data_IF_665130840284
#
_entry.id   IF_665130840284
#
_cell.length_a   1.000
_cell.length_b   1.000
_cell.length_c   1.000
_cell.angle_alpha   90.00
_cell.angle_beta   90.00
_cell.angle_gamma   90.00
#
_symmetry.space_group_name_H-M   'P 1'
#
loop_
_entity.id
_entity.type
_entity.pdbx_description
1 polymer ?
#
# COMPACT_ATOMS: atom_id res chain seq x y z
N UNK A 1 1.30 47.19 16.01
CA UNK A 1 1.52 45.86 17.39
C UNK A 1 0.73 44.92 17.72
N UNK A 2 -0.50 45.32 18.13
CA UNK A 2 -1.63 43.96 18.38
C UNK A 2 -2.21 42.98 17.41
N UNK A 3 -1.45 43.85 15.60
CA UNK A 3 -2.14 42.90 14.75
C UNK A 3 -1.70 42.04 14.38
N UNK A 4 -0.31 41.71 14.36
CA UNK A 4 0.70 40.64 13.70
C UNK A 4 1.05 39.51 15.12
N UNK A 5 0.49 38.49 14.80
CA UNK A 5 0.71 37.01 15.81
C UNK A 5 1.62 36.66 15.58
N UNK A 6 2.15 36.62 17.17
CA UNK A 6 3.70 35.95 17.34
C UNK A 6 3.68 34.40 16.97
N UNK A 7 2.71 33.57 17.71
CA UNK A 7 2.34 32.41 17.85
C UNK A 7 2.13 31.78 16.72
N UNK A 8 1.44 32.38 14.98
CA UNK A 8 1.80 32.14 14.12
C UNK A 8 2.46 31.08 13.41
N UNK A 9 3.94 31.81 13.35
CA UNK A 9 5.03 30.56 12.50
C UNK A 9 5.46 29.68 13.78
N UNK A 10 4.43 29.66 14.86
CA UNK A 10 5.01 28.21 15.54
C UNK A 10 3.62 27.28 15.76
N UNK A 11 2.34 27.58 15.37
CA UNK A 11 1.25 26.94 14.90
C UNK A 11 1.27 25.80 14.31
N UNK A 12 2.08 26.11 12.94
CA UNK A 12 1.74 24.53 11.91
C UNK A 12 3.32 23.77 12.47
N UNK A 13 4.46 24.15 12.27
CA UNK A 13 5.43 23.58 12.73
C UNK A 13 5.50 22.41 14.08
N UNK A 14 4.93 23.57 14.98
CA UNK A 14 5.13 22.52 16.28
C UNK A 14 3.63 21.31 16.01
N UNK A 15 3.22 21.35 16.09
CA UNK A 15 2.10 21.15 15.43
C UNK A 15 2.35 19.47 14.69
N UNK A 16 3.26 19.91 13.51
CA UNK A 16 4.06 18.57 12.62
C UNK A 16 4.89 18.15 13.34
N UNK A 17 5.96 18.75 13.98
CA UNK A 17 6.70 18.29 14.93
C UNK A 17 6.60 17.30 15.77
N UNK A 18 5.58 17.54 16.04
CA UNK A 18 5.00 16.72 17.78
C UNK A 18 4.10 15.63 16.91
N UNK A 19 3.35 15.91 15.58
CA UNK A 19 3.20 14.91 14.91
C UNK A 19 3.44 13.82 14.56
N UNK A 20 4.74 14.14 13.66
CA UNK A 20 5.95 13.09 13.16
C UNK A 20 6.37 12.66 14.56
N UNK A 21 7.45 12.93 15.23
CA UNK A 21 7.22 12.39 16.78
C UNK A 21 7.07 11.42 16.76
N UNK A 22 5.60 11.94 16.97
CA UNK A 22 4.45 10.57 17.73
C UNK A 22 4.64 9.58 16.50
N UNK A 23 4.08 9.60 14.90
CA UNK A 23 4.52 8.39 14.08
C UNK A 23 6.05 7.88 14.32
N UNK A 24 6.94 8.33 14.43
CA UNK A 24 7.92 7.29 14.73
C UNK A 24 8.49 6.69 15.89
N UNK A 25 7.59 7.00 17.02
CA UNK A 25 7.62 6.24 17.82
C UNK A 25 6.89 5.09 17.60
N UNK A 26 6.16 5.19 17.09
CA UNK A 26 5.56 3.80 16.42
C UNK A 26 5.38 3.05 14.76
N UNK A 27 7.10 3.82 14.50
CA UNK A 27 7.17 2.74 13.32
C UNK A 27 7.03 4.06 12.16
N UNK A 28 6.13 4.75 11.93
CA UNK A 28 5.39 5.54 11.06
C UNK A 28 6.38 6.74 10.48
N UNK A 29 7.16 6.28 9.68
CA UNK A 29 8.54 7.76 9.31
C UNK A 29 7.44 8.53 7.93
N UNK A 30 7.49 9.67 8.27
CA UNK A 30 6.71 10.67 7.23
C UNK A 30 7.22 11.49 6.79
N UNK A 31 7.69 11.91 5.90
CA UNK A 31 8.80 12.64 4.85
C UNK A 31 7.87 13.78 5.17
N UNK A 32 8.14 14.95 5.38
CA UNK A 32 8.09 16.50 5.48
C UNK A 32 6.52 16.48 6.21
N UNK A 33 6.08 17.83 6.10
CA UNK A 33 5.09 17.93 6.58
C UNK A 33 3.60 17.75 5.79
N UNK A 34 3.88 18.01 4.68
CA UNK A 34 3.04 18.12 3.54
C UNK A 34 2.44 16.74 3.59
N UNK A 35 3.11 15.80 3.29
CA UNK A 35 2.63 14.39 3.84
C UNK A 35 1.43 14.17 4.71
N UNK A 36 1.80 14.67 5.96
CA UNK A 36 1.15 14.77 7.08
C UNK A 36 -0.50 15.68 6.07
N UNK A 37 -0.51 16.98 5.32
CA UNK A 37 -1.55 17.63 5.08
C UNK A 37 -2.26 17.15 3.99
N UNK A 38 -1.89 16.19 3.32
CA UNK A 38 -2.47 15.30 2.09
C UNK A 38 -3.20 14.34 2.59
N UNK A 39 -2.45 13.66 3.86
CA UNK A 39 -3.00 12.23 4.17
C UNK A 39 -4.36 12.53 4.55
N UNK A 40 -4.61 13.70 5.04
CA UNK A 40 -5.99 13.60 6.36
C UNK A 40 -7.22 14.02 4.82
N UNK A 41 -6.73 14.49 3.49
CA UNK A 41 -7.99 14.84 2.48
C UNK A 41 -7.96 13.67 1.92
N UNK A 42 -7.69 12.39 1.71
CA UNK A 42 -7.60 10.99 1.23
C UNK A 42 -8.94 10.39 1.67
N UNK A 43 -9.18 10.32 0.40
CA UNK A 43 -10.70 9.49 0.37
C UNK A 43 -10.50 8.19 0.00
N UNK A 44 -9.59 7.43 -0.77
CA UNK A 44 -9.23 6.22 -1.65
C UNK A 44 -8.62 5.82 -0.90
N UNK A 45 -7.79 4.83 -0.44
CA UNK A 45 -6.58 3.46 -0.35
C UNK A 45 -6.14 2.87 -1.60
N UNK A 46 -5.52 2.50 -2.22
CA UNK A 46 -5.37 1.73 -3.48
C UNK A 46 -3.80 0.70 -2.34
N UNK A 47 -4.53 -0.67 -2.00
CA UNK A 47 -3.34 -1.64 -1.90
C UNK A 47 -2.92 -2.51 -3.46
N UNK A 48 -1.49 -2.48 -3.11
CA UNK A 48 -0.94 -3.71 -3.29
C UNK A 48 -1.12 -4.96 -3.28
N UNK A 49 -1.58 -6.02 -3.64
CA UNK A 49 -1.56 -7.27 -3.01
C UNK A 49 -0.36 -7.84 -2.69
N UNK A 50 0.32 -8.23 -3.59
CA UNK A 50 1.54 -9.64 -3.27
C UNK A 50 2.86 -8.72 -2.23
N UNK A 51 2.92 -9.13 -1.35
CA UNK A 51 4.14 -8.38 -0.16
C UNK A 51 3.34 -7.33 0.79
N UNK A 52 2.46 -7.17 -0.04
CA UNK A 52 1.65 -5.79 0.74
C UNK A 52 -0.17 -6.45 1.63
N UNK A 53 -0.94 -6.90 1.22
CA UNK A 53 -2.45 -7.67 2.18
C UNK A 53 -1.70 -8.79 1.93
N UNK A 54 -0.92 -9.69 1.42
CA UNK A 54 -0.36 -10.83 1.59
C UNK A 54 1.17 -10.90 2.38
N UNK A 55 1.75 -12.07 2.50
CA UNK A 55 2.90 -12.22 3.25
C UNK A 55 4.32 -11.64 2.08
N UNK A 56 3.92 -12.05 1.06
CA UNK A 56 4.66 -11.96 -0.22
C UNK A 56 5.49 -13.18 -0.51
N UNK A 57 5.16 -14.51 0.42
CA UNK A 57 6.08 -15.99 0.53
C UNK A 57 4.67 -16.65 -0.31
N UNK A 58 4.64 -16.54 -1.46
CA UNK A 58 3.72 -17.62 -1.97
C UNK A 58 3.95 -19.08 -2.10
N UNK A 59 3.49 -20.32 -2.31
CA UNK A 59 3.41 -21.64 -1.47
C UNK A 59 2.09 -22.23 -2.74
N UNK A 60 3.56 -23.29 -3.01
CA UNK A 60 2.62 -24.26 -3.77
C UNK A 60 1.55 -25.07 -2.80
N UNK A 61 0.08 -24.92 -3.33
CA UNK A 61 -0.98 -25.46 -2.74
C UNK A 61 -1.83 -26.75 -3.37
N UNK A 62 -1.59 -26.97 -4.44
CA UNK A 62 -2.38 -28.43 -5.33
C UNK A 62 -1.75 -28.14 -6.38
N UNK A 63 -1.54 -29.70 -6.76
CA UNK A 63 -0.98 -29.69 -8.18
C UNK A 63 -1.96 -31.06 -8.44
N UNK A 64 -2.64 -30.39 -9.63
CA UNK A 64 -3.81 -31.44 -10.73
C UNK A 64 -2.45 -31.92 -12.08
N UNK A 65 -3.00 -33.03 -11.73
CA UNK A 65 -2.42 -34.01 -13.12
C UNK A 65 -3.05 -34.19 -14.17
N UNK A 66 -2.55 -34.52 -15.47
CA UNK A 66 -3.05 -35.00 -16.38
C UNK A 66 -2.42 -35.73 -17.29
N UNK A 67 -2.62 -36.28 -18.48
CA UNK A 67 -2.08 -37.46 -19.31
C UNK A 67 -0.66 -38.47 -18.59
N UNK A 68 -1.17 -39.40 -17.61
CA UNK A 68 -0.53 -39.97 -16.53
C UNK A 68 1.06 -39.37 -15.82
N UNK A 69 0.99 -38.37 -16.22
CA UNK A 69 2.29 -37.47 -15.36
C UNK A 69 1.92 -37.54 -13.97
N UNK A 70 2.68 -37.89 -13.13
CA UNK A 70 2.74 -38.05 -11.16
C UNK A 70 3.00 -36.30 -11.31
N UNK A 71 2.73 -36.44 -9.86
CA UNK A 71 2.66 -34.43 -9.07
C UNK A 71 4.21 -34.33 -9.25
N UNK A 72 5.07 -35.16 -9.12
CA UNK A 72 7.13 -35.59 -8.59
C UNK A 72 7.32 -34.61 -10.14
N UNK A 73 6.74 -35.33 -11.25
CA UNK A 73 7.08 -35.00 -12.55
C UNK A 73 6.78 -33.79 -12.84
N UNK A 74 5.30 -33.37 -12.88
CA UNK A 74 4.92 -32.27 -12.79
C UNK A 74 5.77 -31.07 -12.12
N UNK A 75 5.94 -31.43 -10.82
CA UNK A 75 7.11 -30.32 -10.03
C UNK A 75 8.14 -30.50 -10.92
N UNK A 76 8.85 -31.65 -10.91
CA UNK A 76 10.42 -31.43 -11.58
C UNK A 76 10.72 -30.87 -12.69
N UNK A 77 9.59 -30.77 -13.59
CA UNK A 77 9.55 -29.80 -14.71
C UNK A 77 9.39 -28.50 -14.64
N UNK A 78 8.21 -28.39 -14.01
CA UNK A 78 8.07 -26.93 -13.70
C UNK A 78 9.11 -25.83 -12.97
N UNK A 79 9.63 -26.77 -11.83
CA UNK A 79 10.76 -26.27 -11.18
C UNK A 79 12.02 -25.87 -11.93
N UNK A 80 12.65 -27.03 -12.75
CA UNK A 80 13.84 -26.80 -13.47
C UNK A 80 13.29 -25.79 -14.85
N UNK A 81 12.13 -25.92 -15.39
CA UNK A 81 12.00 -24.06 -16.19
C UNK A 81 12.41 -23.53 -15.46
N UNK A 82 11.45 -23.18 -14.37
CA UNK A 82 11.72 -22.11 -13.58
C UNK A 82 13.02 -21.03 -13.11
N UNK A 83 14.00 -22.14 -13.22
CA UNK A 83 15.39 -22.04 -12.47
C UNK A 83 16.12 -20.76 -12.42
N UNK A 84 15.86 -19.87 -13.76
CA UNK A 84 16.59 -19.01 -13.95
C UNK A 84 15.68 -17.43 -13.57
N UNK A 85 14.48 -18.10 -13.46
CA UNK A 85 13.29 -17.03 -13.39
C UNK A 85 12.94 -16.01 -12.08
N UNK A 86 13.32 -14.78 -12.08
CA UNK A 86 13.22 -13.86 -10.58
C UNK A 86 11.85 -13.71 -10.19
N UNK A 87 11.15 -14.21 -10.77
CA UNK A 87 9.32 -14.11 -10.59
C UNK A 87 8.96 -15.01 -9.37
N UNK A 88 8.36 -14.72 -8.13
CA UNK A 88 7.98 -15.12 -6.49
C UNK A 88 7.44 -16.50 -7.02
N UNK A 89 6.38 -16.30 -7.59
CA UNK A 89 6.16 -17.78 -8.07
C UNK A 89 6.59 -18.73 -8.43
N UNK A 90 7.43 -18.57 -9.36
CA UNK A 90 8.91 -19.79 -9.70
C UNK A 90 9.78 -20.32 -8.25
N UNK A 91 9.99 -19.40 -7.24
CA UNK A 91 10.92 -19.65 -5.96
C UNK A 91 9.63 -20.44 -5.41
N UNK A 92 8.38 -20.21 -5.31
CA UNK A 92 7.52 -21.02 -4.53
C UNK A 92 7.55 -22.27 -5.14
N UNK A 93 7.78 -22.37 -6.69
CA UNK A 93 7.65 -24.12 -7.23
C UNK A 93 9.30 -25.02 -6.99
N UNK A 94 10.43 -23.93 -6.91
CA UNK A 94 11.36 -24.70 -6.98
C UNK A 94 11.70 -24.66 -5.37
N UNK A 95 10.87 -23.92 -4.49
CA UNK A 95 11.38 -24.39 -2.73
C UNK A 95 10.46 -25.75 -3.05
N UNK A 96 9.66 -25.89 -2.70
CA UNK A 96 8.62 -26.85 -2.85
C UNK A 96 9.42 -27.95 -3.58
N UNK A 97 10.00 -27.80 -5.01
CA UNK A 97 10.89 -28.88 -5.07
C UNK A 97 12.38 -29.38 -4.28
N UNK A 98 12.42 -28.56 -3.96
CA UNK A 98 13.88 -28.55 -2.94
C UNK A 98 13.27 -29.72 -2.10
N UNK A 99 12.34 -29.01 -0.89
CA UNK A 99 11.47 -29.69 0.15
C UNK A 99 11.47 -31.50 -0.39
N UNK A 100 11.06 -31.47 -1.22
CA UNK A 100 10.88 -32.91 -2.16
C UNK A 100 12.28 -33.58 -2.20
N UNK A 101 13.41 -32.93 -2.37
CA UNK A 101 14.23 -33.19 -2.79
C UNK A 101 14.50 -33.82 -4.24
N UNK A 102 14.03 -32.67 -5.21
CA UNK A 102 13.40 -33.67 -6.82
C UNK A 102 14.89 -32.86 -6.91
N UNK A 103 15.29 -33.78 -7.99
CA UNK A 103 16.72 -33.02 -8.72
C UNK A 103 16.47 -32.28 -9.78
N UNK A 104 16.77 -31.12 -9.81
CA UNK A 104 16.68 -30.10 -11.15
C UNK A 104 17.59 -29.76 -12.30
N UNK A 105 16.96 -29.83 -13.23
CA UNK A 105 17.91 -29.72 -13.80
C UNK A 105 17.97 -28.32 -14.82
N UNK A 106 19.00 -27.98 -15.73
CA UNK A 106 19.13 -26.58 -16.48
C UNK A 106 18.28 -26.66 -17.68
N UNK A 107 17.46 -25.59 -17.55
CA UNK A 107 16.94 -25.32 -18.73
C UNK A 107 17.30 -24.83 -20.10
N UNK A 108 17.05 -25.07 -20.92
CA UNK A 108 18.00 -24.65 -22.31
C UNK A 108 16.55 -23.80 -23.06
N UNK A 109 17.17 -22.80 -23.89
CA UNK A 109 16.12 -21.77 -24.09
C UNK A 109 15.21 -20.95 -23.52
N UNK A 110 15.81 -20.75 -21.81
CA UNK A 110 14.52 -19.67 -21.14
C UNK A 110 14.26 -18.90 -22.10
N UNK A 111 12.98 -18.78 -21.90
CA UNK A 111 12.21 -17.26 -22.51
C UNK A 111 11.10 -16.83 -21.28
N UNK A 112 10.99 -15.54 -20.86
CA UNK A 112 9.94 -15.01 -19.76
C UNK A 112 9.01 -14.44 -21.21
N UNK A 113 7.53 -14.56 -20.65
CA UNK A 113 6.71 -14.09 -21.56
C UNK A 113 6.17 -13.18 -20.85
N UNK A 114 6.38 -11.91 -20.50
CA UNK A 114 6.36 -10.76 -19.81
C UNK A 114 4.13 -11.29 -19.31
N UNK A 115 3.95 -11.29 -18.58
CA UNK A 115 2.05 -10.95 -18.09
C UNK A 115 1.83 -12.57 -18.62
N UNK A 116 2.28 -13.28 -19.09
CA UNK A 116 1.84 -14.74 -19.47
C UNK A 116 2.45 -15.60 -18.94
N UNK A 117 3.95 -15.56 -18.84
CA UNK A 117 4.75 -17.08 -18.02
C UNK A 117 5.98 -17.17 -18.60
N UNK A 118 6.77 -18.12 -18.88
CA UNK A 118 7.54 -19.14 -19.24
C UNK A 118 7.80 -19.96 -20.12
N UNK A 119 8.82 -19.67 -21.21
CA UNK A 119 8.88 -21.28 -22.10
C UNK A 119 10.58 -21.33 -22.30
N UNK A 120 10.57 -22.79 -21.93
CA UNK A 120 11.97 -23.68 -21.44
C UNK A 120 11.85 -25.06 -21.91
N UNK A 121 13.09 -25.48 -22.02
CA UNK A 121 13.40 -27.02 -22.71
C UNK A 121 13.90 -27.42 -21.55
N UNK A 122 14.13 -28.74 -21.14
CA UNK A 122 14.04 -29.05 -20.02
C UNK A 122 14.37 -30.76 -20.45
N UNK A 123 15.22 -31.80 -20.03
CA UNK A 123 15.23 -33.36 -21.14
C UNK A 123 15.21 -33.12 -22.26
N UNK A 124 14.90 -32.11 -23.17
CA UNK A 124 14.94 -32.27 -24.59
C UNK A 124 13.18 -32.03 -24.84
N UNK A 125 12.95 -31.59 -23.77
CA UNK A 125 11.48 -31.83 -23.80
C UNK A 125 11.10 -30.17 -23.75
N UNK A 126 10.04 -29.50 -24.54
CA UNK A 126 9.24 -28.24 -24.86
C UNK A 126 8.57 -28.42 -23.44
N UNK A 127 8.60 -27.12 -22.61
CA UNK A 127 8.00 -26.90 -21.32
C UNK A 127 7.67 -25.52 -21.74
N UNK A 128 6.04 -25.20 -21.45
CA UNK A 128 5.04 -23.93 -21.09
C UNK A 128 4.71 -24.03 -19.86
N UNK A 129 4.63 -22.87 -19.06
CA UNK A 129 4.09 -22.82 -17.82
C UNK A 129 3.63 -21.34 -17.48
N UNK A 130 2.66 -21.23 -17.46
CA UNK A 130 1.71 -19.99 -17.47
C UNK A 130 0.11 -19.99 -16.98
N UNK A 131 0.18 -18.77 -17.48
CA UNK A 131 -1.58 -18.72 -17.65
C UNK A 131 -2.42 -19.10 -18.80
N UNK A 132 -3.93 -19.34 -18.99
CA UNK A 132 -4.48 -19.73 -20.04
C UNK A 132 -4.42 -18.82 -21.56
N UNK A 133 -3.80 -17.47 -21.72
CA UNK A 133 -3.51 -16.33 -22.91
C UNK A 133 -2.28 -17.34 -23.09
N UNK A 134 -1.02 -17.40 -22.49
CA UNK A 134 0.02 -18.34 -23.05
C UNK A 134 -0.24 -19.67 -23.45
N UNK A 135 -1.29 -20.51 -23.05
CA UNK A 135 -2.03 -21.78 -23.45
C UNK A 135 -2.59 -21.64 -25.02
N UNK A 136 -3.34 -20.93 -24.80
CA UNK A 136 -4.29 -20.36 -26.12
C UNK A 136 -3.38 -20.02 -27.21
N UNK A 137 -2.41 -19.08 -26.75
CA UNK A 137 -1.40 -18.59 -28.08
C UNK A 137 -0.55 -19.59 -28.62
N UNK A 138 0.11 -20.77 -27.69
CA UNK A 138 0.44 -21.75 -28.37
C UNK A 138 -0.24 -22.69 -28.56
N UNK A 139 -1.54 -22.85 -28.83
CA UNK A 139 -2.42 -24.05 -29.37
C UNK A 139 -2.51 -24.94 -28.10
N UNK A 140 -2.30 -24.86 -27.21
CA UNK A 140 -2.86 -25.76 -26.32
C UNK A 140 -3.53 -26.19 -25.95
N UNK A 141 -4.16 -27.38 -25.86
CA UNK A 141 -5.73 -27.87 -25.06
C UNK A 141 -6.06 -27.93 -23.58
N UNK A 142 -6.49 -27.19 -22.96
CA UNK A 142 -6.29 -27.20 -21.51
C UNK A 142 -7.72 -27.78 -21.04
N UNK A 143 -8.54 -27.92 -21.78
CA UNK A 143 -10.10 -27.76 -21.42
C UNK A 143 -10.79 -28.72 -19.68
N UNK A 144 -9.62 -30.35 -20.16
CA UNK A 144 -10.22 -30.69 -19.08
C UNK A 144 -9.51 -30.11 -17.78
N UNK A 145 -8.79 -29.06 -18.14
CA UNK A 145 -7.91 -28.13 -16.73
C UNK A 145 -8.63 -26.83 -16.30
N UNK A 146 -9.41 -26.42 -17.45
CA UNK A 146 -10.13 -25.24 -16.77
C UNK A 146 -11.13 -25.40 -15.97
N UNK A 147 -12.12 -26.14 -16.01
CA UNK A 147 -13.14 -26.46 -14.46
C UNK A 147 -12.10 -26.40 -13.53
N UNK A 148 -11.21 -26.95 -13.17
CA UNK A 148 -10.46 -27.38 -11.83
C UNK A 148 -9.58 -25.76 -11.54
N UNK A 149 -8.90 -25.36 -12.85
CA UNK A 149 -8.24 -24.24 -12.76
C UNK A 149 -9.14 -23.11 -12.00
N UNK A 150 -10.29 -22.89 -12.68
CA UNK A 150 -11.56 -21.86 -12.59
C UNK A 150 -11.97 -22.32 -10.84
N UNK A 151 -11.94 -22.97 -9.96
CA UNK A 151 -12.53 -23.32 -9.10
C UNK A 151 -10.96 -22.98 -8.02
N UNK A 152 -10.34 -23.65 -8.12
CA UNK A 152 -8.96 -22.98 -7.56
C UNK A 152 -8.56 -21.30 -7.78
N UNK A 153 -8.55 -21.12 -8.52
CA UNK A 153 -9.14 -19.12 -8.77
C UNK A 153 -10.08 -18.92 -7.63
N UNK A 154 -11.20 -19.55 -7.99
CA UNK A 154 -12.04 -18.68 -7.10
C UNK A 154 -12.15 -18.98 -5.64
N UNK A 155 -11.03 -19.98 -4.98
CA UNK A 155 -10.50 -20.17 -3.69
C UNK A 155 -9.61 -19.05 -3.42
N UNK A 156 -9.37 -18.14 -4.95
CA UNK A 156 -8.05 -17.22 -4.45
C UNK A 156 -6.50 -17.75 -4.67
N UNK A 157 -6.51 -18.98 -5.32
CA UNK A 157 -5.24 -19.29 -5.25
C UNK A 157 -4.85 -18.72 -7.05
N UNK A 158 -3.24 -18.70 -7.55
CA UNK A 158 -3.33 -18.45 -8.63
C UNK A 158 -3.07 -19.72 -9.33
N UNK A 159 -4.06 -20.04 -10.81
CA UNK A 159 -3.41 -21.37 -11.17
C UNK A 159 -2.57 -21.08 -12.39
N UNK A 160 -1.81 -22.28 -12.57
CA UNK A 160 -0.88 -22.16 -13.67
C UNK A 160 -1.30 -23.33 -14.54
N UNK A 161 -0.72 -23.04 -15.56
CA UNK A 161 -1.13 -24.57 -16.66
C UNK A 161 0.37 -24.31 -17.11
N UNK A 162 0.51 -26.21 -17.07
CA UNK A 162 1.95 -26.52 -17.49
C UNK A 162 1.82 -27.39 -19.03
N UNK A 163 2.85 -27.46 -19.68
CA UNK A 163 2.55 -28.60 -20.40
C UNK A 163 3.66 -28.52 -21.14
N UNK A 164 3.78 -30.38 -21.67
CA UNK A 164 4.97 -30.97 -22.27
C UNK A 164 4.66 -31.44 -23.52
N UNK A 165 5.79 -30.45 -24.39
CA UNK A 165 5.59 -31.20 -25.65
C UNK A 165 4.32 -31.00 -26.58
N UNK A 166 3.85 -29.76 -26.15
CA UNK A 166 3.01 -29.17 -26.70
C UNK A 166 1.47 -29.75 -26.61
N UNK A 167 1.27 -30.79 -25.29
CA UNK A 167 0.24 -31.05 -24.55
C UNK A 167 0.31 -30.05 -23.24
N UNK A 168 -1.25 -30.17 -22.77
CA UNK A 168 -1.18 -29.97 -21.27
C UNK A 168 -0.67 -31.30 -20.13
N UNK A 169 0.33 -30.84 -19.45
CA UNK A 169 0.54 -31.73 -18.30
C UNK A 169 -0.48 -31.72 -17.09
N UNK A 170 -0.55 -30.64 -16.78
CA UNK A 170 -1.38 -30.33 -15.62
C UNK A 170 -1.32 -28.68 -15.16
N UNK A 171 -1.56 -28.70 -13.96
CA UNK A 171 -2.12 -27.25 -13.41
C UNK A 171 -1.11 -27.56 -12.03
N UNK A 172 -0.35 -25.99 -11.87
CA UNK A 172 0.17 -25.85 -10.45
C UNK A 172 -0.86 -24.92 -10.07
N UNK A 173 -1.04 -24.67 -8.43
CA UNK A 173 -1.78 -23.78 -7.75
C UNK A 173 -0.63 -22.88 -6.89
N UNK A 174 -0.52 -21.84 -6.87
CA UNK A 174 0.18 -21.12 -6.08
C UNK A 174 -1.07 -20.14 -5.36
N UNK A 175 -0.12 -20.14 -3.71
CA UNK A 175 -1.63 -19.06 -2.81
C UNK A 175 -0.54 -18.03 -2.12
N UNK A 176 -0.79 -16.55 -2.13
CA UNK A 176 -0.22 -16.19 -1.08
C UNK A 176 -1.05 -15.61 -0.01
N UNK A 177 -0.81 -16.42 1.27
CA UNK A 177 -1.91 -15.83 2.02
C UNK A 177 -1.73 -14.27 3.46
N UNK A 178 -3.06 -14.24 2.84
CA UNK A 178 -3.62 -12.92 3.68
C UNK A 178 -2.88 -12.68 5.21
N UNK A 179 -1.66 -11.49 5.63
CA UNK A 179 -1.40 -11.21 6.75
C UNK A 179 -3.19 -10.89 7.32
N UNK A 180 -2.87 -11.51 8.81
CA UNK A 180 -3.85 -11.53 9.73
C UNK A 180 -4.35 -9.93 10.21
N UNK A 181 -3.37 -9.10 10.31
CA UNK A 181 -3.61 -7.68 10.60
C UNK A 181 -4.02 -6.95 8.71
N UNK A 182 -4.21 -7.74 8.35
CA UNK A 182 -4.25 -6.99 6.67
C UNK A 182 -6.08 -7.05 6.59
N UNK A 183 -7.30 -7.51 7.36
CA UNK A 183 -8.66 -7.80 7.78
C UNK A 183 -8.82 -6.54 8.24
N UNK A 184 -8.08 -6.63 9.76
CA UNK A 184 -8.15 -5.56 10.52
C UNK A 184 -7.95 -4.02 9.93
N UNK A 185 -6.63 -3.96 9.24
CA UNK A 185 -6.63 -3.03 8.57
C UNK A 185 -7.80 -2.26 7.12
N UNK A 186 -7.91 -3.12 6.97
CA UNK A 186 -9.52 -2.90 5.51
C UNK A 186 -10.64 -2.38 6.24
N UNK A 187 -11.13 -3.05 7.05
CA UNK A 187 -11.91 -3.12 8.31
C UNK A 187 -12.00 -1.34 9.19
N UNK A 188 -11.29 -0.85 9.40
CA UNK A 188 -10.47 0.49 9.97
C UNK A 188 -10.72 1.25 8.90
N UNK A 189 -10.39 1.42 7.82
CA UNK A 189 -9.86 1.96 7.14
C UNK A 189 -11.48 2.86 6.30
N UNK A 190 -12.02 1.58 5.88
CA UNK A 190 -13.91 1.30 5.68
C UNK A 190 -14.70 2.54 6.65
N UNK A 191 -14.57 2.26 8.07
CA UNK A 191 -14.90 2.84 9.38
C UNK A 191 -14.49 4.29 9.40
N UNK A 192 -13.34 4.31 9.01
CA UNK A 192 -12.59 6.04 8.17
C UNK A 192 -13.60 6.75 7.25
N UNK A 193 -14.34 5.63 6.56
CA UNK A 193 -15.03 6.47 5.03
C UNK A 193 -14.47 6.12 4.25
N UNK A 194 -13.34 5.49 4.21
CA UNK A 194 -12.52 5.45 3.18
C UNK A 194 -12.67 4.05 1.85
N UNK A 195 -12.91 4.70 0.46
CA UNK A 195 -12.93 3.71 -0.33
C UNK A 195 -11.59 2.51 -0.53
N UNK A 196 -11.50 1.62 0.02
CA UNK A 196 -10.72 0.48 0.15
C UNK A 196 -10.56 -0.31 -1.53
N UNK A 197 -9.47 -0.26 -2.48
CA UNK A 197 -9.20 -0.54 -3.63
C UNK A 197 -8.17 -1.71 -3.81
N UNK A 198 -8.30 -2.94 -4.42
CA UNK A 198 -7.04 -3.56 -4.42
C UNK A 198 -6.95 -3.98 -5.55
N UNK A 199 -5.27 -3.66 -6.22
CA UNK A 199 -4.20 -3.72 -7.23
C UNK A 199 -3.98 -4.90 -7.32
N UNK A 200 -3.82 -5.49 -8.35
CA UNK A 200 -2.87 -6.86 -8.48
C UNK A 200 -2.52 -7.37 -10.14
N UNK A 201 -1.56 -8.25 -10.41
CA UNK A 201 -1.35 -8.61 -11.77
C UNK A 201 -2.40 -10.02 -12.07
N UNK A 202 -3.05 -10.26 -10.83
CA UNK A 202 -3.42 -12.04 -10.80
C UNK A 202 -4.74 -12.04 -12.06
N UNK A 203 -5.08 -12.58 -12.29
CA UNK A 203 -6.35 -13.06 -12.56
C UNK A 203 -7.84 -12.45 -12.19
N UNK A 204 -9.01 -12.43 -12.80
CA UNK A 204 -9.80 -11.79 -12.28
C UNK A 204 -10.49 -12.46 -10.96
N UNK A 205 -10.73 -13.61 -11.36
CA UNK A 205 -11.21 -14.61 -10.29
C UNK A 205 -10.60 -14.71 -9.19
N UNK A 206 -8.92 -15.02 -8.87
CA UNK A 206 -8.09 -14.87 -7.83
C UNK A 206 -8.21 -13.55 -7.21
N UNK A 207 -8.03 -12.74 -7.80
CA UNK A 207 -8.65 -11.15 -7.62
C UNK A 207 -9.32 -11.13 -6.48
N UNK A 208 -10.85 -11.12 -6.99
CA UNK A 208 -12.14 -10.57 -6.69
C UNK A 208 -12.00 -12.05 -5.26
N UNK A 209 -11.67 -13.27 -5.28
CA UNK A 209 -11.68 -14.07 -3.82
C UNK A 209 -10.85 -13.45 -2.80
N UNK A 210 -9.83 -13.15 -3.19
CA UNK A 210 -8.53 -12.65 -2.34
C UNK A 210 -9.36 -11.33 -1.81
N UNK A 211 -10.45 -10.68 -2.41
CA UNK A 211 -10.55 -8.89 -2.70
C UNK A 211 -12.24 -9.74 -1.49
N UNK A 212 -12.34 -10.39 -1.76
CA UNK A 212 -13.49 -11.04 -0.70
C UNK A 212 -13.42 -11.37 0.55
N UNK A 213 -12.26 -12.53 0.59
CA UNK A 213 -11.62 -12.49 1.67
C UNK A 213 -11.08 -11.63 2.78
N UNK A 214 -10.50 -10.42 2.01
CA UNK A 214 -10.00 -9.30 2.79
C UNK A 214 -10.94 -8.15 3.27
N UNK A 215 -11.97 -8.53 2.80
CA UNK A 215 -13.37 -7.49 2.61
C UNK A 215 -13.07 -6.03 1.84
N UNK A 216 -12.62 -6.48 0.57
CA UNK A 216 -12.28 -5.19 -0.17
C UNK A 216 -13.39 -5.19 -1.35
N UNK A 217 -13.95 -4.19 -1.32
CA UNK A 217 -15.09 -4.15 -2.72
C UNK A 217 -15.25 -4.09 -3.84
N UNK A 218 -14.04 -3.17 -4.36
CA UNK A 218 -13.45 -3.08 -5.94
C UNK A 218 -12.05 -3.98 -5.47
N UNK A 219 -11.74 -4.16 -6.85
CA UNK A 219 -10.42 -4.47 -7.46
C UNK A 219 -10.21 -4.60 -8.48
N UNK A 220 -8.69 -4.43 -8.98
CA UNK A 220 -8.24 -3.90 -10.09
C UNK A 220 -7.25 -5.26 -10.28
N UNK A 221 -7.78 -5.74 -11.18
CA UNK A 221 -7.81 -7.62 -11.42
C UNK A 221 -6.50 -7.17 -12.95
N UNK A 222 -5.63 -7.68 -13.21
CA UNK A 222 -4.74 -8.11 -14.43
C UNK A 222 -3.87 -6.88 -14.90
N UNK A 223 -3.65 -6.31 -13.95
CA UNK A 223 -2.65 -4.79 -13.58
C UNK A 223 -1.02 -4.98 -13.69
N UNK A 224 -0.81 -5.01 -14.73
CA UNK A 224 1.27 -5.33 -14.76
C UNK A 224 1.94 -3.78 -14.35
N UNK A 225 2.98 -4.09 -13.86
CA UNK A 225 3.80 -3.01 -13.06
C UNK A 225 3.54 -1.64 -13.80
N UNK A 226 3.92 -1.70 -15.22
CA UNK A 226 4.06 -0.12 -15.87
C UNK A 226 2.18 0.44 -15.91
N UNK A 227 1.18 -0.68 -15.81
CA UNK A 227 -0.01 0.36 -15.91
C UNK A 227 -0.40 0.71 -14.42
N UNK A 228 0.39 0.03 -13.38
CA UNK A 228 -0.38 0.47 -12.03
C UNK A 228 -0.30 2.03 -12.20
N UNK A 229 0.70 3.17 -12.28
CA UNK A 229 0.83 4.56 -12.75
C UNK A 229 -0.16 4.91 -13.54
N UNK A 230 -1.08 4.30 -14.44
CA UNK A 230 -2.18 4.85 -15.22
C UNK A 230 -3.66 4.04 -14.54
N UNK A 231 -3.36 3.20 -13.73
CA UNK A 231 -4.35 3.37 -12.57
C UNK A 231 -4.81 4.06 -11.67
N UNK A 232 -3.75 4.71 -11.07
CA UNK A 232 -3.62 5.72 -9.93
C UNK A 232 -4.01 6.81 -10.82
N UNK A 233 -3.58 7.31 -11.83
CA UNK A 233 -3.92 8.47 -12.85
C UNK A 233 -5.89 8.31 -12.96
N UNK A 234 -5.55 7.55 -13.08
CA UNK A 234 -7.62 7.10 -13.87
C UNK A 234 -8.21 7.51 -12.52
N UNK A 235 -7.78 7.41 -10.72
CA UNK A 235 -8.75 7.04 -10.12
C UNK A 235 -8.53 9.15 -9.36
N UNK A 236 -7.25 9.41 -9.54
CA UNK A 236 -7.08 11.06 -9.70
C UNK A 236 -7.61 11.74 -10.61
N UNK A 237 -7.91 11.06 -11.62
CA UNK A 237 -9.12 11.80 -12.90
C UNK A 237 -10.22 11.94 -12.52
N UNK A 238 -10.90 11.13 -11.70
CA UNK A 238 -12.20 10.71 -11.41
C UNK A 238 -12.41 11.78 -10.07
N UNK A 239 -11.45 13.02 -9.84
CA UNK A 239 -11.58 13.65 -8.41
C UNK A 239 -11.06 13.36 -7.32
N UNK A 240 -10.90 11.72 -7.04
CA UNK A 240 -10.42 10.90 -5.52
C UNK A 240 -8.87 11.55 -4.89
N UNK A 241 -8.94 11.37 -4.02
CA UNK A 241 -7.65 11.43 -2.98
C UNK A 241 -6.77 10.33 -2.75
N UNK A 242 -5.78 9.91 -3.81
CA UNK A 242 -5.46 8.74 -3.84
C UNK A 242 -4.45 8.65 -2.63
N UNK A 243 -4.56 7.49 -1.86
CA UNK A 243 -2.98 6.96 -1.20
C UNK A 243 -3.16 5.61 -1.74
N UNK A 244 -1.42 5.53 -2.51
CA UNK A 244 -0.64 3.84 -3.08
C UNK A 244 -0.53 3.41 -1.46
N UNK A 245 -0.55 2.11 -1.31
CA UNK A 245 0.12 0.92 -0.45
C UNK A 245 1.06 0.31 -0.93
N UNK A 246 2.25 -0.03 -0.64
CA UNK A 246 3.07 -1.20 -1.51
C UNK A 246 4.18 -1.25 -0.98
N UNK A 247 5.40 -2.24 -1.14
CA UNK A 247 6.32 -3.14 -0.85
C UNK A 247 7.52 -2.07 -0.97
N UNK A 248 7.72 -0.75 -2.34
CA UNK A 248 8.23 -0.12 -2.45
C UNK A 248 9.27 -0.25 -3.07
N UNK A 249 9.34 -1.86 -3.50
CA UNK A 249 10.18 -2.07 -4.50
C UNK A 249 9.43 -2.51 -6.00
N UNK A 250 8.41 -3.14 -6.26
CA UNK A 250 7.89 -3.10 -7.49
C UNK A 250 6.96 -1.99 -7.60
N UNK A 251 6.08 -1.14 -6.36
CA UNK A 251 5.35 -0.64 -6.33
C UNK A 251 6.22 1.07 -6.62
N UNK A 252 7.04 1.70 -6.30
CA UNK A 252 8.05 2.42 -6.33
C UNK A 252 6.68 3.90 -7.15
N UNK A 253 6.91 3.16 -9.04
CA UNK A 253 6.42 4.60 -9.70
C UNK A 253 4.49 4.65 -9.27
N UNK A 254 3.97 3.78 -8.97
CA UNK A 254 2.84 4.36 -8.68
C UNK A 254 2.53 4.53 -6.94
N UNK A 255 3.54 4.56 -6.25
CA UNK A 255 4.16 5.04 -4.79
C UNK A 255 3.89 6.81 -4.84
N UNK A 256 5.08 6.87 -5.92
CA UNK A 256 5.48 8.24 -6.24
C UNK A 256 3.91 8.98 -7.16
N UNK A 257 3.56 8.72 -7.81
CA UNK A 257 2.17 8.83 -8.19
C UNK A 257 0.82 9.29 -7.76
N UNK A 258 1.11 8.69 -6.36
CA UNK A 258 -0.34 8.68 -5.67
C UNK A 258 0.22 10.37 -5.08
N UNK A 259 -1.46 10.72 -4.28
CA UNK A 259 -1.21 11.81 -3.69
C UNK A 259 -0.17 11.80 -2.05
N UNK A 260 -0.51 10.32 -1.82
CA UNK A 260 0.18 10.31 -0.73
C UNK A 260 1.03 8.43 -0.88
N UNK A 261 1.67 8.14 -1.31
CA UNK A 261 2.91 6.77 -1.58
C UNK A 261 2.95 6.73 0.10
N UNK A 262 2.87 4.88 0.49
CA UNK A 262 2.94 4.49 1.93
C UNK A 262 3.30 3.30 1.55
N UNK A 263 5.00 3.13 1.69
CA UNK A 263 5.88 2.28 1.72
C UNK A 263 5.74 1.31 3.16
N UNK A 264 5.48 -0.01 3.08
CA UNK A 264 5.61 -1.21 4.06
C UNK A 264 6.70 -2.15 3.87
N UNK A 265 7.38 -2.24 5.05
CA UNK A 265 8.73 -3.40 5.06
C UNK A 265 9.72 -2.65 5.18
N UNK A 266 11.05 -2.93 4.89
CA UNK A 266 12.21 -3.60 5.40
C UNK A 266 13.03 -1.99 5.03
N UNK A 267 12.47 -0.84 5.47
CA UNK A 267 13.05 0.31 5.36
C UNK A 267 14.06 0.55 4.45
N UNK A 268 14.08 -0.33 3.09
CA UNK A 268 15.34 -0.26 2.11
C UNK A 268 15.10 1.61 1.31
N UNK A 269 16.32 1.71 1.36
CA UNK A 269 16.24 3.17 0.63
C UNK A 269 15.96 3.48 -0.73
N UNK A 270 15.59 2.75 -1.31
CA UNK A 270 14.44 2.87 -2.58
C UNK A 270 13.08 2.96 -1.84
N UNK A 271 12.79 2.09 -1.29
CA UNK A 271 11.07 2.33 -0.74
C UNK A 271 10.99 4.14 0.29
N UNK A 272 12.30 4.05 0.81
CA UNK A 272 12.02 5.45 2.14
C UNK A 272 11.79 6.19 0.30
N UNK A 273 12.72 6.34 -0.30
CA UNK A 273 12.78 7.65 -1.35
C UNK A 273 11.88 7.87 -2.06
N UNK A 274 11.25 7.08 -2.26
CA UNK A 274 10.08 6.74 -3.22
C UNK A 274 8.45 6.90 -2.78
N UNK A 275 8.94 7.09 -1.06
CA UNK A 275 7.25 6.79 -0.30
C UNK A 275 7.08 8.06 0.42
N UNK A 276 5.97 8.72 0.38
CA UNK A 276 5.82 9.69 1.87
C UNK A 276 6.04 9.48 3.34
N UNK A 277 5.10 8.26 3.43
CA UNK A 277 4.81 7.72 4.70
C UNK A 277 5.69 5.96 4.82
N UNK A 278 6.91 5.82 5.52
CA UNK A 278 7.27 4.65 5.71
C UNK A 278 6.93 4.02 6.87
N UNK A 279 6.44 2.73 6.53
CA UNK A 279 5.93 1.35 7.98
C UNK A 279 6.95 0.53 8.12
N UNK A 280 7.77 1.03 9.52
CA UNK A 280 9.33 0.45 9.20
C UNK A 280 8.62 -1.50 9.71
N UNK A 281 7.55 -1.53 10.51
CA UNK A 281 7.15 -2.67 10.76
C UNK A 281 6.19 -3.83 9.92
N UNK A 282 6.05 -3.27 8.94
CA UNK A 282 5.38 -4.25 8.17
C UNK A 282 4.18 -3.80 8.24
N UNK A 283 3.68 -3.91 9.45
CA UNK A 283 1.76 -3.95 9.74
C UNK A 283 1.29 -2.57 9.58
N UNK A 284 0.47 -3.02 8.53
CA UNK A 284 -1.03 -2.79 8.00
C UNK A 284 -1.35 -1.32 8.61
N UNK A 285 -1.84 -1.77 9.86
CA UNK A 285 -2.60 -0.97 10.79
C UNK A 285 -1.70 0.13 11.22
N UNK A 286 -0.35 0.13 10.53
CA UNK A 286 0.44 1.56 10.69
C UNK A 286 -0.61 2.71 9.55
N UNK A 287 -1.07 1.97 8.52
CA UNK A 287 -1.56 2.87 7.52
C UNK A 287 -2.73 4.04 7.83
N UNK A 288 -3.82 3.06 8.77
CA UNK A 288 -4.49 3.46 9.64
C UNK A 288 -4.41 4.49 10.79
N UNK A 289 -3.31 4.02 11.62
CA UNK A 289 -3.05 5.15 12.27
C UNK A 289 -2.10 6.43 12.09
N UNK A 290 -1.39 6.11 10.87
CA UNK A 290 -0.67 7.69 9.75
C UNK A 290 -1.88 8.56 9.42
N UNK A 291 -3.02 8.07 8.86
CA UNK A 291 -4.42 8.72 8.50
C UNK A 291 -5.12 9.24 9.94
N UNK A 292 -5.15 8.62 10.66
CA UNK A 292 -5.67 9.18 11.93
C UNK A 292 -5.13 10.08 12.65
N UNK A 293 -3.66 9.67 12.44
CA UNK A 293 -2.23 11.16 13.14
C UNK A 293 -2.23 12.15 12.14
N UNK A 294 -2.23 12.03 10.82
CA UNK A 294 -3.03 13.05 10.14
C UNK A 294 -4.07 13.98 10.66
N UNK A 295 -5.17 13.39 10.73
CA UNK A 295 -6.30 14.15 10.86
C UNK A 295 -6.08 14.97 12.44
N UNK A 296 -6.13 14.24 13.21
CA UNK A 296 -5.53 14.48 14.17
C UNK A 296 -4.28 16.07 14.53
N UNK A 297 -3.21 15.62 13.78
CA UNK A 297 -2.78 16.81 13.94
C UNK A 297 -2.95 17.94 13.09
N UNK A 298 -3.86 18.06 11.91
CA UNK A 298 -4.30 18.84 10.95
C UNK A 298 -5.54 19.50 11.90
N UNK A 299 -6.02 19.20 12.89
CA UNK A 299 -7.37 19.49 13.81
C UNK A 299 -6.48 20.50 14.91
N UNK A 300 -5.15 19.70 15.10
CA UNK A 300 -4.37 20.94 16.37
C UNK A 300 -3.74 22.21 15.38
N UNK A 301 -3.34 21.88 15.09
CA UNK A 301 -2.81 23.01 13.55
C UNK A 301 -4.19 24.15 13.31
N UNK A 302 -5.62 23.77 13.09
CA UNK A 302 -6.29 24.46 12.87
C UNK A 302 -6.78 25.06 14.34
N UNK A 303 -6.68 24.67 15.15
CA UNK A 303 -6.95 25.18 16.51
C UNK A 303 -5.64 26.16 16.90
N UNK A 304 -4.42 25.63 16.44
CA UNK A 304 -3.19 26.74 16.63
C UNK A 304 -3.65 28.12 16.08
N UNK A 305 -3.74 27.74 15.09
CA UNK A 305 -4.37 29.28 14.36
C UNK A 305 -5.65 30.12 14.53
N UNK A 306 -6.57 29.16 15.08
CA UNK A 306 -7.37 29.91 16.26
C UNK A 306 -7.27 30.81 17.22
N UNK A 307 -6.12 29.90 17.76
CA UNK A 307 -5.39 30.69 19.27
C UNK A 307 -4.50 31.51 19.08
N UNK A 308 -3.49 31.17 17.94
CA UNK A 308 -2.71 32.23 17.03
C UNK A 308 -3.42 33.73 16.60
N UNK A 309 -4.46 33.63 16.01
CA UNK A 309 -4.88 34.91 15.67
C UNK A 309 -6.78 35.69 16.50
N UNK A 310 -7.29 34.78 17.97
CA UNK A 310 -8.31 35.20 18.54
C UNK A 310 -7.41 36.30 19.62
N UNK A 311 -6.67 36.03 20.31
CA UNK A 311 -5.91 37.25 21.13
C UNK A 311 -5.37 38.84 20.27
N UNK A 312 -4.78 38.44 19.10
CA UNK A 312 -4.78 39.68 18.18
C UNK A 312 -6.06 40.28 17.60
N UNK A 313 -7.11 39.58 17.10
CA UNK A 313 -8.50 39.98 16.46
C UNK A 313 -9.01 40.50 17.86
N UNK A 314 -8.76 40.53 19.17
CA UNK A 314 -9.82 40.92 20.79
C UNK A 314 -9.21 41.90 20.89
N UNK A 315 -8.14 42.15 20.54
CA UNK A 315 -7.07 43.07 20.50
C UNK A 315 -7.25 44.32 20.02
N UNK A 316 -7.48 44.15 18.50
CA UNK A 316 -7.88 45.05 16.94
C UNK A 316 -8.35 46.22 17.96
N UNK A 317 -10.04 45.72 17.98
CA UNK A 317 -11.23 46.62 18.37
C UNK A 317 -10.28 47.63 19.70
N UNK A 318 -9.82 47.11 20.94
CA UNK A 318 -9.34 47.84 21.84
C UNK A 318 -8.12 49.36 21.66
N UNK A 319 -6.86 48.49 20.61
CA UNK A 319 -6.37 49.50 20.13
C UNK A 319 -7.05 50.43 19.11
N UNK A 320 -8.17 50.19 18.44
CA UNK A 320 -8.74 50.78 17.82
C UNK A 320 -9.78 52.02 18.73
N UNK A 321 -9.96 52.06 19.83
CA UNK A 321 -10.45 52.84 20.65
C UNK A 321 -12.05 52.74 21.04
N UNK A 322 -12.61 51.55 20.41
CA UNK A 322 -13.64 51.10 20.74
C UNK A 322 -14.31 51.41 22.08
N UNK A 323 -12.99 51.35 23.20
CA UNK A 323 -13.80 51.16 24.81
C UNK A 323 -13.54 52.76 25.46
N UNK A 324 -12.40 53.31 24.40
CA UNK A 324 -12.38 54.95 25.05
C UNK A 324 -13.37 55.58 24.78
N UNK A 325 -14.68 55.92 24.18
CA UNK A 325 -15.48 56.50 24.52
C UNK A 325 -16.38 56.55 25.84
N UNK A 326 -16.17 54.98 26.39
CA UNK A 326 -17.34 54.59 27.43
C UNK A 326 -16.43 54.39 28.64
N UNK A 327 -14.95 53.97 28.82
CA UNK A 327 -14.31 53.24 29.27
C UNK A 327 -12.73 53.90 30.08
N UNK A 328 -12.62 54.80 28.87
CA UNK A 328 -10.94 55.99 28.78
C UNK A 328 -9.92 54.62 28.76
N UNK A 329 -10.20 53.15 28.38
CA UNK A 329 -9.50 52.20 27.86
C UNK A 329 -8.66 52.44 26.81
N UNK A 330 -7.06 52.53 26.45
CA UNK A 330 -6.52 52.80 25.18
C UNK A 330 -5.79 51.11 25.69
N UNK A 331 -5.55 50.25 24.76
CA UNK A 331 -4.40 49.39 24.66
C UNK A 331 -3.29 49.40 25.04
N UNK A 332 -2.66 49.51 26.66
CA UNK A 332 -1.48 49.61 27.09
C UNK A 332 -1.05 48.22 26.47
N UNK A 333 0.73 48.58 25.46
CA UNK A 333 1.72 47.93 25.94
C UNK A 333 1.68 46.59 26.47
N UNK A 334 2.21 46.84 27.85
CA UNK A 334 2.21 45.33 28.75
C UNK A 334 0.86 44.65 28.66
N UNK A 335 -0.34 44.73 28.61
CA UNK A 335 -1.51 44.06 28.11
C UNK A 335 -0.86 43.20 26.84
N UNK A 336 -0.92 44.31 25.92
CA UNK A 336 -0.26 43.35 24.36
C UNK A 336 0.53 42.29 24.44
N UNK A 337 1.50 42.78 25.08
CA UNK A 337 2.96 41.34 25.43
C UNK A 337 2.01 40.72 25.92
N UNK A 338 1.32 40.41 27.28
CA UNK A 338 0.81 39.41 27.79
C UNK A 338 -0.07 38.49 26.80
N UNK A 339 -0.74 39.29 26.37
CA UNK A 339 -1.87 38.24 25.31
C UNK A 339 -0.59 37.92 24.17
N UNK A 340 0.22 38.48 23.76
CA UNK A 340 1.21 37.99 22.75
C UNK A 340 1.95 36.36 23.65
N UNK A 341 2.21 36.34 24.68
CA UNK A 341 3.08 35.32 25.70
C UNK A 341 1.96 34.15 25.81
N UNK A 342 0.41 34.61 26.00
CA UNK A 342 -0.17 33.67 26.36
C UNK A 342 -0.71 33.05 24.82
N UNK A 343 -0.92 33.77 23.60
CA UNK A 343 -0.82 33.02 22.30
C UNK A 343 -0.07 31.38 22.33
N UNK A 344 1.44 32.02 22.32
CA UNK A 344 2.28 31.31 22.36
C UNK A 344 2.60 29.88 23.20
N UNK A 345 2.09 30.28 24.39
CA UNK A 345 1.87 29.01 25.42
C UNK A 345 0.59 28.43 25.30
N UNK A 346 -0.48 28.79 24.46
CA UNK A 346 -1.63 28.11 24.18
C UNK A 346 -1.22 27.31 22.83
N UNK A 347 -0.62 27.86 21.70
CA UNK A 347 -0.02 27.16 20.96
C UNK A 347 0.56 26.06 20.98
N UNK A 348 2.09 25.54 21.57
CA UNK A 348 2.68 25.24 22.40
C UNK A 348 2.27 24.41 23.00
N UNK A 349 1.51 24.24 24.21
CA UNK A 349 0.50 23.12 24.98
C UNK A 349 -0.40 22.66 23.97
N UNK A 350 -1.32 23.34 23.29
CA UNK A 350 -2.15 22.49 22.69
C UNK A 350 -1.33 21.44 21.57
N UNK A 351 -0.41 21.84 20.47
CA UNK A 351 0.32 21.11 20.09
C UNK A 351 0.91 19.63 20.89
N UNK A 352 1.84 19.79 21.98
CA UNK A 352 1.67 18.65 22.98
C UNK A 352 0.83 17.61 23.43
N UNK A 353 -0.20 18.16 23.18
CA UNK A 353 -1.56 16.91 23.56
C UNK A 353 -1.25 15.94 22.31
N UNK A 354 -0.70 16.25 21.09
CA UNK A 354 -0.42 15.17 20.54
C UNK A 354 0.49 13.78 20.93
N UNK A 355 1.32 14.27 21.65
CA UNK A 355 2.66 12.90 22.20
C UNK A 355 1.60 12.12 22.97
N UNK A 356 0.20 12.64 23.57
CA UNK A 356 -0.92 11.89 24.60
C UNK A 356 -1.83 11.10 23.65
N UNK A 357 -1.78 10.80 22.03
CA UNK A 357 -2.70 10.34 21.48
C UNK A 357 -2.29 9.19 21.36
N UNK A 358 -3.71 8.26 21.45
CA UNK A 358 -3.24 6.52 21.50
C UNK A 358 -3.82 6.27 19.67
N UNK A 359 -2.80 5.76 18.76
CA UNK A 359 -2.74 5.30 17.88
C UNK A 359 -3.09 3.83 17.75
#
# INVERSE_FOLDING_TARGET
IIACPCALGLATPTAVMVGTGKGAEKGILIKGGESLETAHKLDTIVFDKTGTLTRGEPEITDIVTQNDYSEEEILKYAASAEKFSEHPLAEAIIKRAKEKKIELHDPKNFNAIEGHGIEAEVDGKKILLGNLKLMQKQQIVVRNLEEKAEELAGDGKTPMYISLEGKAAGLIAVADTLKENSLQAVAKLKKLGLEVIMLTGDNKKTAEAIARKAGIDRVLPEVLPEDKVNEIKNLQSQGRRVGMVGDGINDAPALAQADVGIAIGSGTDVAMEASDITLIKGDLRGVVSAIELSKRTIKIIKQNLFWAFFYNTAGIPLAAGVLYPFFGILLNPIFASAAMAFSSVSVVSNSLRLRRVKL
#
